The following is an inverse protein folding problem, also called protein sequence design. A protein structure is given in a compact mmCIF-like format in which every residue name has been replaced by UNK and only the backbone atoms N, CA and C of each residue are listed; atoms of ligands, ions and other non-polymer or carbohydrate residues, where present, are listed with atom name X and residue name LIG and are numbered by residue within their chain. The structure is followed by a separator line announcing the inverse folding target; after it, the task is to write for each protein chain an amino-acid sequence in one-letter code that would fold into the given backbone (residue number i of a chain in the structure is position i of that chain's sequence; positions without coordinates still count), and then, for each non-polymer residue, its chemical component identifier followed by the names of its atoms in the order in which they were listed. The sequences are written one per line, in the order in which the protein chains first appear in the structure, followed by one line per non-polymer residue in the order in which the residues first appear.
data_IF_967288049716
#
_entry.id   IF_967288049716
#
_cell.length_a   1.000
_cell.length_b   1.000
_cell.length_c   1.000
_cell.angle_alpha   90.00
_cell.angle_beta   90.00
_cell.angle_gamma   90.00
#
_symmetry.space_group_name_H-M   'P 1'
#
loop_
_entity.id
_entity.type
_entity.pdbx_description
1 polymer ?
#
# COMPACT_ATOMS: atom_id res chain seq x y z
N UNK A 1 -41.93 1.51 31.47
CA UNK A 1 -40.87 0.70 31.38
C UNK A 1 -40.41 0.56 29.77
N UNK A 2 -39.48 1.21 29.29
CA UNK A 2 -39.27 1.53 28.06
C UNK A 2 -37.75 0.73 27.88
N UNK A 3 -38.84 -0.72 26.82
CA UNK A 3 -37.64 -1.12 25.55
C UNK A 3 -36.85 -0.42 24.84
N UNK A 4 -35.65 -0.13 25.55
CA UNK A 4 -34.58 0.44 24.29
C UNK A 4 -33.89 -0.99 23.29
N UNK A 5 -34.61 -1.30 22.25
CA UNK A 5 -34.27 -1.85 21.09
C UNK A 5 -32.70 -1.79 21.10
N UNK A 6 -31.57 -1.95 21.31
CA UNK A 6 -30.76 -2.74 21.37
C UNK A 6 -29.87 -3.02 19.33
N UNK A 7 -29.86 -1.17 19.04
CA UNK A 7 -29.25 -0.93 18.12
C UNK A 7 -27.69 -1.97 17.77
N UNK A 8 -28.45 -3.56 16.57
CA UNK A 8 -26.81 -4.10 16.21
C UNK A 8 -27.01 -3.49 15.06
N UNK A 9 -25.45 -2.46 15.07
CA UNK A 9 -24.65 -1.94 14.35
C UNK A 9 -24.33 -2.76 13.61
N UNK A 10 -24.68 -3.16 12.77
CA UNK A 10 -23.60 -4.25 11.56
C UNK A 10 -22.46 -3.49 11.48
N UNK A 11 -21.40 -4.59 11.98
CA UNK A 11 -20.04 -3.92 11.47
C UNK A 11 -19.83 -4.58 10.03
N UNK A 12 -20.08 -3.80 9.10
CA UNK A 12 -19.52 -4.33 7.64
C UNK A 12 -18.30 -4.24 7.92
N UNK A 13 -17.69 -5.62 7.73
CA UNK A 13 -16.19 -6.28 7.23
C UNK A 13 -15.88 -4.61 6.74
N UNK A 14 -14.85 -3.79 7.79
CA UNK A 14 -13.58 -3.10 7.01
C UNK A 14 -12.81 -3.75 6.85
N UNK A 15 -13.02 -4.20 5.37
CA UNK A 15 -11.93 -5.01 4.57
C UNK A 15 -10.21 -4.26 4.97
N UNK A 16 -9.68 -5.36 5.96
CA UNK A 16 -8.48 -5.11 6.59
C UNK A 16 -7.42 -4.35 5.07
N UNK A 17 -7.40 -2.92 5.57
CA UNK A 17 -6.61 -2.46 4.60
C UNK A 17 -5.13 -3.21 4.50
N UNK A 18 -4.83 -3.52 3.22
CA UNK A 18 -3.98 -3.75 3.33
C UNK A 18 -2.38 -3.15 3.46
N UNK A 19 -1.46 -3.11 4.52
CA UNK A 19 -0.80 -2.49 4.71
C UNK A 19 0.51 -1.98 3.87
N UNK A 20 0.41 -3.39 3.64
CA UNK A 20 1.79 -3.42 2.80
C UNK A 20 1.41 -4.21 1.16
N UNK A 21 2.13 -3.60 0.22
CA UNK A 21 2.34 -3.31 -1.18
C UNK A 21 3.33 -4.12 -2.04
N UNK A 22 3.12 -5.34 -3.01
CA UNK A 22 3.90 -5.68 -3.59
C UNK A 22 3.81 -4.36 -4.61
N UNK A 23 5.43 -4.18 -5.44
CA UNK A 23 5.86 -3.31 -6.89
C UNK A 23 4.44 -3.79 -7.81
N UNK A 24 4.42 -4.47 -7.78
CA UNK A 24 2.94 -4.65 -9.00
C UNK A 24 1.35 -4.23 -8.52
N UNK A 25 1.25 -4.83 -7.12
CA UNK A 25 -0.35 -3.68 -7.15
C UNK A 25 -0.18 -2.35 -6.73
N UNK A 26 1.28 -1.73 -6.70
CA UNK A 26 1.47 -0.14 -7.07
C UNK A 26 1.53 0.08 -8.34
N UNK A 27 2.04 -0.45 -9.35
CA UNK A 27 2.23 -0.33 -10.48
C UNK A 27 0.63 -0.01 -11.16
N UNK A 28 -0.54 -1.21 -10.96
CA UNK A 28 -1.85 -1.82 -11.10
C UNK A 28 -2.62 0.08 -10.72
N UNK A 29 -2.35 -0.21 -9.31
CA UNK A 29 -2.96 1.13 -8.46
C UNK A 29 -2.97 2.41 -8.72
N UNK A 30 -1.70 2.38 -9.74
CA UNK A 30 -0.95 3.82 -9.90
C UNK A 30 -1.58 4.01 -11.66
N UNK A 31 -1.95 2.81 -12.41
CA UNK A 31 -1.68 2.23 -13.69
C UNK A 31 -0.20 2.80 -14.47
N UNK A 32 0.34 2.70 -14.10
CA UNK A 32 1.86 2.73 -14.64
C UNK A 32 2.48 1.40 -15.13
N UNK A 33 3.80 1.16 -15.89
CA UNK A 33 4.38 -0.12 -16.37
C UNK A 33 5.63 0.28 -14.95
N UNK A 34 5.23 -1.43 -14.48
CA UNK A 34 6.07 -1.62 -13.63
C UNK A 34 7.56 -1.86 -13.76
N UNK A 35 8.05 -1.30 -14.99
CA UNK A 35 9.46 -1.09 -15.23
C UNK A 35 10.19 0.48 -15.28
N UNK A 36 8.75 1.50 -15.60
CA UNK A 36 8.78 2.81 -15.21
C UNK A 36 9.06 3.21 -13.95
N UNK A 37 8.23 2.12 -12.89
CA UNK A 37 8.39 2.80 -11.69
C UNK A 37 9.34 1.91 -10.51
N UNK A 38 9.53 0.87 -11.06
CA UNK A 38 10.78 -0.06 -10.90
C UNK A 38 12.06 0.96 -10.50
N UNK A 39 12.68 1.65 -11.27
CA UNK A 39 13.83 2.56 -10.81
C UNK A 39 13.86 3.56 -9.61
N UNK A 40 12.56 4.13 -9.54
CA UNK A 40 12.22 5.33 -8.85
C UNK A 40 11.95 4.64 -7.45
N UNK A 41 11.03 3.25 -7.20
CA UNK A 41 11.09 2.61 -6.06
C UNK A 41 12.24 2.63 -5.10
N UNK A 42 13.13 1.97 -6.44
CA UNK A 42 14.44 1.09 -5.64
C UNK A 42 14.90 2.55 -5.58
N UNK A 43 15.82 3.53 -6.23
CA UNK A 43 15.85 4.84 -5.60
C UNK A 43 15.41 5.24 -4.18
N UNK A 44 14.37 5.61 -4.20
CA UNK A 44 13.36 5.57 -2.61
C UNK A 44 14.11 4.99 -1.66
N UNK A 45 13.88 3.74 -1.64
CA UNK A 45 14.18 2.62 -0.63
C UNK A 45 15.91 2.63 -0.34
N UNK A 46 16.51 2.96 -1.62
CA UNK A 46 18.17 3.01 -1.05
C UNK A 46 18.22 4.41 -0.61
N UNK A 47 17.24 5.09 -0.74
CA UNK A 47 17.56 6.63 -0.01
C UNK A 47 16.79 6.37 1.50
N UNK A 48 16.17 5.80 1.76
CA UNK A 48 15.55 5.15 3.00
C UNK A 48 14.39 6.08 3.12
N UNK A 49 13.69 6.30 2.26
CA UNK A 49 12.39 7.57 2.17
C UNK A 49 11.44 6.81 2.01
N UNK A 50 11.32 5.78 2.10
CA UNK A 50 10.22 4.84 1.69
C UNK A 50 10.25 3.76 2.56
N UNK A 51 9.19 3.43 3.31
CA UNK A 51 9.31 2.03 3.91
C UNK A 51 8.89 0.81 3.44
N UNK A 52 10.20 -0.29 3.40
CA UNK A 52 9.83 -1.26 2.82
C UNK A 52 10.14 -2.52 3.86
N UNK A 53 9.80 -3.95 3.13
CA UNK A 53 10.44 -5.17 4.00
C UNK A 53 10.13 -5.99 2.80
N UNK A 54 10.87 -7.46 3.46
CA UNK A 54 10.95 -8.52 2.60
C UNK A 54 9.37 -9.19 2.77
N UNK A 55 9.22 -9.88 1.90
CA UNK A 55 7.82 -10.45 1.64
C UNK A 55 8.15 -11.90 2.23
N UNK A 56 7.59 -12.63 3.43
CA UNK A 56 7.87 -13.25 4.71
C UNK A 56 7.70 -14.71 3.38
N UNK A 57 6.89 -14.74 1.94
CA UNK A 57 6.87 -16.13 1.60
C UNK A 57 8.29 -15.99 0.13
N UNK A 58 8.78 -15.11 -0.08
CA UNK A 58 10.03 -14.97 -1.07
C UNK A 58 10.95 -13.23 -0.91
N UNK A 59 12.05 -13.57 0.16
CA UNK A 59 12.98 -12.73 0.57
C UNK A 59 13.16 -11.70 -1.04
N UNK A 60 13.13 -12.58 -1.92
CA UNK A 60 13.23 -11.51 -3.12
C UNK A 60 12.55 -10.58 -3.36
N UNK A 61 11.05 -11.17 -3.32
CA UNK A 61 10.13 -9.61 -3.59
C UNK A 61 10.59 -8.40 -2.21
N UNK A 62 10.08 -7.34 -2.68
CA UNK A 62 10.14 -6.19 -1.61
C UNK A 62 8.46 -5.88 -1.70
N UNK A 63 7.92 -5.48 -0.26
CA UNK A 63 7.38 -5.19 -0.09
C UNK A 63 6.99 -3.33 0.54
N UNK A 64 5.70 -2.79 -0.05
CA UNK A 64 6.31 -1.14 0.27
C UNK A 64 4.93 -0.93 1.26
N UNK A 65 5.22 0.02 2.22
CA UNK A 65 3.72 0.12 2.94
C UNK A 65 3.45 1.24 2.47
N UNK A 66 2.18 0.84 2.34
CA UNK A 66 1.14 1.80 2.05
C UNK A 66 0.94 3.54 2.12
N UNK A 67 1.74 4.13 3.49
CA UNK A 67 2.16 5.69 3.64
C UNK A 67 3.06 5.96 2.55
N UNK A 68 3.92 5.24 1.86
CA UNK A 68 4.74 5.52 0.57
C UNK A 68 4.53 5.66 -0.64
N UNK A 69 2.97 5.93 -0.59
CA UNK A 69 2.58 5.99 -1.71
C UNK A 69 2.22 7.17 -3.05
N UNK A 70 2.71 8.43 -1.44
CA UNK A 70 2.62 9.62 -1.49
C UNK A 70 3.73 10.07 -2.39
N UNK A 71 4.65 9.38 -1.64
CA UNK A 71 6.53 9.76 -2.16
C UNK A 71 6.69 9.03 -3.41
N UNK A 72 6.28 8.13 -3.74
CA UNK A 72 6.39 7.32 -4.94
C UNK A 72 5.64 8.39 -6.34
N UNK A 73 3.86 8.51 -5.94
CA UNK A 73 3.08 8.98 -6.90
C UNK A 73 4.43 10.33 -7.13
N UNK A 74 4.70 11.20 -6.16
CA UNK A 74 5.50 12.06 -6.39
C UNK A 74 6.75 11.95 -7.49
N UNK A 75 7.68 11.04 -6.74
CA UNK A 75 8.88 10.94 -7.65
C UNK A 75 8.18 10.25 -8.94
N UNK A 76 7.37 9.84 -9.54
CA UNK A 76 6.49 9.47 -10.53
C UNK A 76 6.08 10.74 -11.71
N UNK A 77 6.08 12.05 -10.96
CA UNK A 77 5.24 13.04 -11.58
C UNK A 77 3.81 13.09 -11.57
N UNK A 78 2.99 12.31 -10.89
CA UNK A 78 1.75 11.39 -11.07
C UNK A 78 1.28 12.46 -9.78
N UNK A 79 0.10 13.49 -10.15
CA UNK A 79 -0.38 14.33 -9.43
C UNK A 79 -1.82 13.87 -8.70
#
# INVERSE_FOLDING_TARGET
MLLLKKQEVKEMPMAEVKQWLTQKEIAESLHVRVNKMYPRVSALRKAGVIETKSDPSDDRLILVNVNSLAIIKKALGIE
#
